data_IF_234185421915
#
_entry.id   IF_234185421915
#
_cell.length_a   1.000
_cell.length_b   1.000
_cell.length_c   1.000
_cell.angle_alpha   90.00
_cell.angle_beta   90.00
_cell.angle_gamma   90.00
#
_symmetry.space_group_name_H-M   'P 1'
#
loop_
_entity.id
_entity.type
_entity.pdbx_description
1 polymer ?
#
# COMPACT_ATOMS: atom_id res chain seq x y z
N UNK A 1 -55.54 -54.97 0.08
CA UNK A 1 -56.40 -55.33 -1.17
C UNK A 1 -56.69 -54.35 -2.06
N UNK A 2 -56.10 -54.61 -3.60
CA UNK A 2 -56.11 -53.61 -4.28
C UNK A 2 -57.55 -52.95 -5.07
N UNK A 3 -58.23 -51.64 -5.41
CA UNK A 3 -58.92 -51.66 -6.42
C UNK A 3 -58.54 -50.49 -7.12
N UNK A 4 -58.36 -50.68 -8.59
CA UNK A 4 -57.70 -49.56 -9.07
C UNK A 4 -58.96 -48.70 -9.83
N UNK A 5 -58.59 -47.41 -10.27
CA UNK A 5 -59.62 -46.72 -11.58
C UNK A 5 -58.75 -45.85 -12.41
N UNK A 6 -58.68 -46.28 -13.62
CA UNK A 6 -57.89 -45.83 -14.58
C UNK A 6 -58.40 -44.67 -15.13
N UNK A 7 -57.24 -43.45 -15.43
CA UNK A 7 -57.28 -42.93 -16.58
C UNK A 7 -56.23 -42.21 -16.97
N UNK A 8 -55.39 -42.90 -17.91
CA UNK A 8 -54.49 -42.45 -18.97
C UNK A 8 -55.25 -41.31 -20.18
N UNK A 9 -54.42 -41.11 -21.34
CA UNK A 9 -52.92 -40.53 -21.19
C UNK A 9 -52.88 -39.16 -21.80
N UNK A 10 -51.65 -38.20 -21.34
CA UNK A 10 -51.83 -36.80 -22.61
C UNK A 10 -49.80 -37.00 -22.36
N UNK A 11 -49.19 -37.50 -23.42
CA UNK A 11 -48.22 -36.63 -24.44
C UNK A 11 -46.75 -36.20 -24.24
N UNK A 12 -45.86 -37.46 -24.64
CA UNK A 12 -44.53 -36.42 -24.75
C UNK A 12 -44.08 -35.32 -24.72
N UNK A 13 -43.46 -34.34 -24.41
CA UNK A 13 -42.89 -33.26 -24.97
C UNK A 13 -41.35 -33.10 -24.36
N UNK A 14 -40.36 -33.50 -25.17
CA UNK A 14 -39.33 -33.75 -24.65
C UNK A 14 -38.69 -31.84 -25.12
N UNK A 15 -38.63 -31.26 -23.69
CA UNK A 15 -38.06 -30.21 -24.05
C UNK A 15 -36.32 -30.10 -24.00
N UNK A 16 -35.83 -30.32 -24.92
CA UNK A 16 -34.55 -29.69 -25.09
C UNK A 16 -34.23 -28.12 -25.03
N UNK A 17 -33.61 -28.56 -23.08
CA UNK A 17 -32.70 -27.11 -22.73
C UNK A 17 -31.91 -27.48 -23.26
N UNK A 18 -31.53 -26.34 -24.28
CA UNK A 18 -30.33 -25.68 -24.49
C UNK A 18 -29.90 -24.74 -23.82
N UNK A 19 -28.48 -26.17 -23.24
CA UNK A 19 -27.41 -24.79 -22.49
C UNK A 19 -27.04 -24.36 -22.96
N UNK A 20 -27.15 -23.26 -23.85
CA UNK A 20 -25.95 -22.24 -24.23
C UNK A 20 -24.77 -22.16 -23.09
N UNK A 21 -24.23 -22.36 -23.26
CA UNK A 21 -22.79 -22.01 -21.94
C UNK A 21 -22.06 -20.48 -23.23
N UNK A 22 -22.35 -19.26 -22.34
CA UNK A 22 -21.69 -18.61 -22.82
C UNK A 22 -20.08 -18.48 -23.34
N UNK A 23 -19.91 -18.67 -24.32
CA UNK A 23 -18.45 -18.57 -24.54
C UNK A 23 -17.53 -17.76 -23.88
N UNK A 24 -16.87 -17.51 -22.79
CA UNK A 24 -15.86 -16.83 -22.40
C UNK A 24 -15.00 -16.26 -23.29
N UNK A 25 -14.56 -15.37 -24.18
CA UNK A 25 -14.27 -14.66 -24.86
C UNK A 25 -12.44 -14.52 -24.20
N UNK A 26 -11.44 -15.29 -25.04
CA UNK A 26 -10.03 -15.37 -24.86
C UNK A 26 -9.53 -14.29 -24.64
N UNK A 27 -9.97 -13.13 -24.66
CA UNK A 27 -9.46 -11.99 -24.79
C UNK A 27 -8.75 -11.11 -23.61
N UNK A 28 -8.33 -11.91 -22.18
CA UNK A 28 -7.26 -11.25 -21.83
C UNK A 28 -5.99 -10.44 -21.88
N UNK A 29 -6.13 -10.00 -23.08
CA UNK A 29 -4.88 -8.77 -22.85
C UNK A 29 -4.16 -8.39 -21.77
N UNK A 30 -2.99 -8.66 -21.45
CA UNK A 30 -2.60 -8.38 -20.15
C UNK A 30 -2.59 -6.93 -20.47
N UNK A 31 -3.28 -6.45 -18.87
CA UNK A 31 -3.50 -5.37 -18.47
C UNK A 31 -2.23 -3.97 -18.45
N UNK A 32 -2.12 -3.63 -19.69
CA UNK A 32 -1.02 -2.46 -19.46
C UNK A 32 -0.85 -1.43 -18.18
N UNK A 33 0.22 -1.92 -17.64
CA UNK A 33 -0.08 -1.39 -16.10
C UNK A 33 -0.11 0.16 -16.41
N UNK A 34 -1.65 0.33 -15.45
CA UNK A 34 -2.68 1.76 -15.57
C UNK A 34 -1.89 2.67 -14.12
N UNK A 35 -0.59 2.37 -13.73
CA UNK A 35 -0.99 3.10 -12.81
C UNK A 35 0.64 3.55 -12.22
N UNK A 36 1.52 3.38 -14.10
CA UNK A 36 2.61 4.69 -13.60
C UNK A 36 1.87 5.69 -13.33
N UNK A 37 1.03 5.70 -11.82
CA UNK A 37 1.07 7.35 -11.32
C UNK A 37 2.60 7.57 -11.34
N UNK A 38 2.82 9.03 -12.02
CA UNK A 38 3.88 10.12 -11.91
C UNK A 38 4.12 9.84 -10.37
N UNK A 39 5.34 9.87 -9.91
CA UNK A 39 5.62 9.88 -9.09
C UNK A 39 6.05 11.60 -9.39
N UNK A 40 5.52 12.41 -8.01
CA UNK A 40 6.76 13.77 -8.08
C UNK A 40 7.89 13.29 -8.05
N UNK A 41 8.57 13.14 -8.59
CA UNK A 41 9.83 12.69 -8.60
C UNK A 41 10.19 14.32 -8.85
N UNK A 42 10.33 14.77 -7.84
CA UNK A 42 10.75 16.13 -7.15
C UNK A 42 12.09 16.46 -7.33
N UNK A 43 11.87 16.91 -9.07
CA UNK A 43 13.59 16.58 -9.45
C UNK A 43 13.89 18.52 -8.89
N UNK A 44 14.99 18.47 -8.36
CA UNK A 44 16.16 19.54 -8.27
C UNK A 44 15.92 20.90 -6.96
N UNK A 45 16.45 20.46 -6.24
CA UNK A 45 16.39 21.61 -5.19
C UNK A 45 17.10 21.16 -4.04
N UNK A 46 18.05 22.06 -2.71
CA UNK A 46 18.83 21.44 -1.87
C UNK A 46 18.01 20.66 -0.97
N UNK A 47 18.16 19.51 -0.46
CA UNK A 47 17.55 18.56 0.26
C UNK A 47 18.63 19.23 2.16
N UNK A 48 19.54 19.77 1.47
CA UNK A 48 19.78 21.39 2.97
C UNK A 48 21.36 21.71 2.87
N UNK A 49 21.20 22.86 2.38
CA UNK A 49 22.32 23.66 1.96
C UNK A 49 23.20 23.57 3.03
N UNK A 50 24.93 24.10 2.99
CA UNK A 50 26.23 23.79 4.21
C UNK A 50 25.25 25.40 5.03
N UNK A 51 25.77 24.63 6.16
CA UNK A 51 24.85 25.29 7.28
C UNK A 51 23.45 25.34 7.90
N UNK A 52 23.11 23.80 7.18
CA UNK A 52 22.02 23.81 7.83
C UNK A 52 21.00 24.04 8.93
N UNK A 53 22.58 23.57 9.99
CA UNK A 53 21.76 23.71 11.39
C UNK A 53 22.12 25.01 12.02
N UNK A 54 22.69 25.55 11.76
CA UNK A 54 22.61 27.09 12.13
C UNK A 54 21.29 27.90 11.86
N UNK A 55 20.03 27.32 10.70
CA UNK A 55 18.96 27.66 10.69
C UNK A 55 17.74 27.47 11.76
N UNK A 56 18.26 26.48 12.62
CA UNK A 56 17.79 25.91 13.43
C UNK A 56 17.79 26.36 15.26
N UNK A 57 16.94 26.55 15.83
CA UNK A 57 16.98 27.01 17.12
C UNK A 57 17.91 26.46 18.30
N UNK A 58 18.61 27.40 18.70
CA UNK A 58 19.62 26.53 19.04
C UNK A 58 19.67 25.22 20.29
N UNK A 59 18.03 25.37 20.50
CA UNK A 59 18.06 24.26 21.83
C UNK A 59 18.17 23.20 20.72
N UNK A 60 17.68 22.85 19.47
CA UNK A 60 17.66 21.53 18.47
C UNK A 60 18.85 21.25 17.98
N UNK A 61 20.20 21.92 17.78
CA UNK A 61 20.97 22.31 16.38
C UNK A 61 21.88 20.55 17.39
N UNK A 62 21.70 20.36 18.26
CA UNK A 62 23.01 18.92 18.69
C UNK A 62 22.26 17.68 18.65
N UNK A 63 20.85 17.92 18.64
CA UNK A 63 19.92 16.53 18.56
C UNK A 63 20.14 16.73 17.19
N UNK A 64 19.71 17.92 16.73
CA UNK A 64 19.37 17.51 14.78
C UNK A 64 20.73 17.04 13.94
N UNK A 65 22.03 17.84 14.56
CA UNK A 65 22.87 17.49 14.24
C UNK A 65 23.56 15.71 14.36
N UNK A 66 22.66 15.08 15.53
CA UNK A 66 23.38 13.24 15.50
C UNK A 66 22.18 12.77 14.88
N UNK A 67 20.61 13.17 14.91
CA UNK A 67 19.33 12.86 13.36
C UNK A 67 20.62 12.81 12.19
N UNK A 68 20.63 13.79 11.69
CA UNK A 68 21.43 13.92 10.23
C UNK A 68 22.74 12.58 10.44
N UNK A 69 23.81 12.51 11.79
CA UNK A 69 24.52 11.58 11.36
C UNK A 69 23.82 10.33 11.09
N UNK A 70 22.79 9.97 12.14
CA UNK A 70 22.22 8.58 12.03
C UNK A 70 21.27 8.62 10.92
N UNK A 71 20.42 9.37 9.91
CA UNK A 71 19.62 8.87 9.67
C UNK A 71 19.61 9.13 8.04
N UNK A 72 20.58 10.41 7.86
CA UNK A 72 21.26 10.81 6.65
C UNK A 72 20.42 11.89 5.76
N UNK A 73 20.23 11.20 4.60
CA UNK A 73 18.43 11.98 3.95
C UNK A 73 17.22 11.83 4.45
N UNK A 74 17.01 10.95 4.92
CA UNK A 74 15.42 10.53 5.73
C UNK A 74 15.33 12.28 6.59
N UNK A 75 16.61 12.10 7.34
CA UNK A 75 16.18 13.60 8.79
C UNK A 75 16.40 14.65 7.71
N UNK A 76 16.90 14.77 6.59
CA UNK A 76 16.94 16.24 5.78
C UNK A 76 15.82 16.70 5.45
N UNK A 77 15.26 15.45 4.82
CA UNK A 77 14.01 15.24 3.94
C UNK A 77 12.68 15.98 4.91
N UNK A 78 12.74 15.40 6.29
CA UNK A 78 11.60 16.02 7.72
C UNK A 78 11.73 17.50 7.43
N UNK A 79 13.66 18.15 7.99
CA UNK A 79 13.48 19.13 8.13
C UNK A 79 13.23 20.36 6.78
N UNK A 80 12.94 19.80 5.71
CA UNK A 80 12.41 20.67 4.15
C UNK A 80 10.81 20.09 4.10
N UNK A 81 10.66 19.43 4.49
CA UNK A 81 9.15 19.25 4.38
C UNK A 81 8.07 18.84 5.45
N UNK A 82 8.60 18.79 6.53
CA UNK A 82 7.69 18.22 7.86
C UNK A 82 8.02 19.14 8.73
N UNK A 83 9.36 19.79 9.25
CA UNK A 83 9.66 20.30 10.19
C UNK A 83 8.94 21.72 10.55
N UNK A 84 8.11 21.70 11.76
CA UNK A 84 7.61 22.80 11.60
C UNK A 84 8.42 23.91 12.95
N UNK A 85 8.61 24.62 12.64
CA UNK A 85 9.10 25.75 13.04
C UNK A 85 8.52 25.96 14.55
N UNK A 86 9.08 25.68 15.93
CA UNK A 86 8.31 25.47 17.00
C UNK A 86 8.36 24.57 17.32
N UNK A 87 8.51 23.27 17.01
CA UNK A 87 8.67 21.43 17.70
C UNK A 87 8.95 21.80 19.01
N UNK A 88 8.53 21.43 20.15
CA UNK A 88 9.53 21.33 21.30
C UNK A 88 10.16 20.24 21.59
N UNK A 89 10.51 19.21 20.77
CA UNK A 89 11.66 18.16 20.53
C UNK A 89 11.59 17.83 19.36
N UNK A 90 13.10 18.31 18.67
CA UNK A 90 13.11 17.70 17.15
C UNK A 90 12.89 16.30 17.17
N UNK A 91 13.52 15.49 18.11
CA UNK A 91 13.65 14.31 17.94
C UNK A 91 12.62 13.53 18.10
N UNK A 92 11.70 13.73 18.75
CA UNK A 92 9.92 12.93 19.02
C UNK A 92 9.51 13.49 17.88
N UNK A 93 9.31 14.47 17.26
CA UNK A 93 9.00 15.35 16.08
C UNK A 93 9.22 14.50 15.37
N UNK A 94 11.25 14.33 14.92
CA UNK A 94 11.37 13.13 13.72
C UNK A 94 10.50 12.16 14.16
N UNK A 95 10.79 11.03 14.88
CA UNK A 95 10.50 10.07 14.74
C UNK A 95 8.75 9.87 14.93
N UNK A 96 8.39 10.67 15.49
CA UNK A 96 6.68 10.44 15.47
C UNK A 96 5.87 10.42 13.86
N UNK A 97 7.30 10.87 13.19
CA UNK A 97 6.86 11.40 11.82
C UNK A 97 7.23 10.36 10.73
N UNK A 98 8.92 10.07 10.92
CA UNK A 98 9.89 9.39 10.12
C UNK A 98 9.47 8.08 10.29
N UNK A 99 8.86 7.21 9.05
CA UNK A 99 8.99 5.38 9.48
C UNK A 99 9.91 5.21 8.87
N UNK A 100 10.80 5.34 7.71
CA UNK A 100 11.88 4.90 7.50
C UNK A 100 12.20 4.93 6.24
N UNK A 101 13.93 4.27 5.55
CA UNK A 101 14.21 4.83 4.55
C UNK A 101 14.59 3.25 3.86
N UNK A 102 13.65 3.12 2.47
CA UNK A 102 13.88 1.88 1.83
C UNK A 102 14.64 2.02 0.09
N UNK A 103 15.03 0.37 0.19
CA UNK A 103 15.60 0.70 -1.50
C UNK A 103 14.58 0.84 -2.39
N UNK A 104 12.91 0.19 -1.94
CA UNK A 104 11.97 -0.07 -3.27
C UNK A 104 10.78 0.21 -2.21
N UNK A 105 9.82 0.53 -2.71
CA UNK A 105 8.87 0.65 -2.30
C UNK A 105 8.07 -0.81 -2.22
N UNK A 106 8.41 -1.62 -2.66
CA UNK A 106 8.11 -2.89 -2.69
C UNK A 106 8.62 -3.49 -0.98
N UNK A 107 9.99 -3.14 -0.75
CA UNK A 107 10.15 -3.67 0.95
C UNK A 107 9.80 -2.62 1.66
N UNK A 108 9.33 -1.17 1.81
CA UNK A 108 8.48 -0.75 2.65
C UNK A 108 7.25 -1.44 2.60
N UNK A 109 5.96 -1.69 1.75
CA UNK A 109 5.04 -2.37 1.54
C UNK A 109 5.35 -3.82 2.47
N UNK A 110 6.41 -4.45 2.35
CA UNK A 110 6.50 -5.63 3.09
C UNK A 110 6.78 -5.68 4.80
N UNK A 111 7.62 -4.71 4.91
CA UNK A 111 8.12 -4.47 6.55
C UNK A 111 6.69 -4.03 7.07
N UNK A 112 5.79 -2.94 6.54
CA UNK A 112 4.59 -2.60 7.13
C UNK A 112 3.48 -3.61 6.96
N UNK A 113 3.65 -4.28 6.35
CA UNK A 113 2.48 -5.68 5.94
C UNK A 113 2.64 -6.74 7.21
N UNK A 114 3.65 -6.80 7.46
CA UNK A 114 4.51 -7.59 8.65
C UNK A 114 4.04 -7.31 9.80
N UNK A 115 4.55 -5.88 10.12
CA UNK A 115 4.48 -4.85 11.35
C UNK A 115 2.92 -4.62 11.46
N UNK A 116 1.96 -4.78 10.80
CA UNK A 116 0.56 -4.66 11.30
C UNK A 116 -0.29 -5.47 10.89
N UNK A 117 0.37 -7.07 11.10
CA UNK A 117 -0.19 -8.51 11.45
C UNK A 117 -1.15 -8.32 10.43
N UNK A 118 -1.18 -8.29 9.67
CA UNK A 118 -1.94 -8.15 8.16
C UNK A 118 -2.11 -9.55 7.23
N UNK A 119 -0.89 -10.47 7.65
CA UNK A 119 -0.75 -11.58 7.03
C UNK A 119 -1.40 -12.59 7.44
N UNK A 120 -1.11 -12.43 8.95
CA UNK A 120 -2.03 -13.13 10.02
C UNK A 120 -3.88 -12.99 9.72
N UNK A 121 -4.29 -11.50 9.58
CA UNK A 121 -5.55 -11.11 9.49
C UNK A 121 -6.26 -11.16 8.27
N UNK A 122 -5.43 -11.98 6.86
CA UNK A 122 -5.99 -12.04 5.56
C UNK A 122 -5.98 -13.81 5.89
N UNK A 123 -4.73 -14.29 6.43
CA UNK A 123 -5.06 -16.01 6.73
C UNK A 123 -6.13 -16.75 7.46
N UNK A 124 -6.67 -15.40 8.56
CA UNK A 124 -7.52 -16.23 9.67
C UNK A 124 -8.78 -15.91 8.18
N UNK A 125 -9.08 -14.63 7.77
CA UNK A 125 -9.84 -14.52 7.07
C UNK A 125 -10.41 -14.94 6.01
N UNK A 126 -9.42 -16.29 5.37
CA UNK A 126 -10.03 -16.99 4.22
C UNK A 126 -9.67 -17.93 5.08
N UNK A 127 -9.35 -18.30 6.13
CA UNK A 127 -9.95 -19.91 7.37
C UNK A 127 -11.28 -19.71 7.76
N UNK A 128 -11.57 -18.39 7.76
CA UNK A 128 -13.20 -18.39 8.41
C UNK A 128 -14.08 -18.25 7.95
N UNK A 129 -13.74 -17.66 6.57
CA UNK A 129 -14.76 -17.73 5.01
C UNK A 129 -14.50 -18.96 4.30
N UNK A 130 -14.16 -20.16 4.48
CA UNK A 130 -13.70 -21.25 3.37
C UNK A 130 -13.02 -20.58 1.77
N UNK A 131 -12.35 -19.41 1.89
CA UNK A 131 -11.95 -18.73 0.91
C UNK A 131 -10.67 -19.54 0.27
N UNK A 132 -10.69 -20.20 -1.02
CA UNK A 132 -9.75 -20.82 -1.62
C UNK A 132 -8.14 -20.43 -1.04
N UNK A 133 -7.42 -21.21 -1.67
CA UNK A 133 -5.91 -20.49 -1.59
C UNK A 133 -5.56 -20.16 -2.37
N UNK A 134 -5.25 -19.00 -2.86
CA UNK A 134 -4.78 -17.66 -3.83
C UNK A 134 -6.25 -17.47 -4.57
N UNK A 135 -7.14 -17.75 -3.77
CA UNK A 135 -8.40 -16.60 -4.44
C UNK A 135 -8.76 -15.22 -4.25
N UNK A 136 -7.43 -15.25 -3.17
CA UNK A 136 -7.01 -13.56 -2.99
C UNK A 136 -5.48 -13.72 -3.04
N UNK A 137 -4.79 -12.31 -3.50
CA UNK A 137 -3.47 -12.08 -4.09
C UNK A 137 -3.44 -10.68 -3.75
N UNK A 138 -2.33 -10.51 -2.91
CA UNK A 138 -1.75 -9.46 -2.34
C UNK A 138 -1.51 -8.15 -3.85
N UNK A 139 -1.97 -6.79 -3.63
CA UNK A 139 -1.87 -5.96 -4.70
C UNK A 139 -1.19 -4.80 -4.10
N UNK A 140 0.42 -5.03 -4.18
CA UNK A 140 1.20 -3.62 -3.36
C UNK A 140 1.07 -2.40 -4.38
N UNK A 141 0.35 -2.32 -5.19
CA UNK A 141 0.27 -0.89 -5.83
C UNK A 141 -1.06 -0.75 -5.15
N UNK A 142 -1.83 -1.21 -5.12
CA UNK A 142 -3.05 -0.79 -4.58
C UNK A 142 -2.98 -0.96 -2.69
N UNK A 143 -1.97 -1.18 -2.19
CA UNK A 143 -1.66 -0.81 -0.49
C UNK A 143 -0.85 0.76 -1.42
N UNK A 144 -0.26 1.09 -2.07
CA UNK A 144 0.75 2.05 -2.24
C UNK A 144 -0.53 3.18 -2.35
N UNK A 145 -1.17 2.90 -3.12
CA UNK A 145 -2.19 4.08 -3.97
C UNK A 145 -3.32 4.14 -2.12
N UNK A 146 -3.63 3.39 -1.70
CA UNK A 146 -4.84 3.34 -0.31
C UNK A 146 -3.93 4.18 0.81
N UNK A 147 -2.10 3.51 0.99
CA UNK A 147 -1.17 4.30 1.84
C UNK A 147 -1.12 5.96 1.70
N UNK A 148 -0.88 5.74 -0.04
CA UNK A 148 -1.03 7.74 -0.44
C UNK A 148 -2.27 8.51 -0.32
N UNK A 149 -3.53 7.75 -0.49
CA UNK A 149 -4.48 8.60 -0.52
C UNK A 149 -5.66 8.73 0.47
N UNK A 150 -5.37 7.73 1.25
CA UNK A 150 -6.26 7.67 2.17
C UNK A 150 -5.56 8.21 3.90
N UNK A 151 -3.87 7.25 3.90
CA UNK A 151 -3.35 7.25 5.43
C UNK A 151 -2.54 8.61 5.08
N UNK A 152 -2.39 9.24 3.69
CA UNK A 152 -1.56 10.27 3.23
C UNK A 152 -0.15 10.68 3.59
N UNK A 153 0.35 8.89 3.65
CA UNK A 153 2.01 9.15 3.53
C UNK A 153 2.46 9.68 2.94
N UNK A 154 3.35 10.49 2.90
CA UNK A 154 4.47 11.26 2.08
C UNK A 154 5.53 10.55 1.78
N UNK A 155 5.89 9.72 0.28
CA UNK A 155 7.31 9.63 0.06
C UNK A 155 7.93 10.47 -1.04
N UNK A 156 9.42 10.27 -0.70
CA UNK A 156 10.13 10.88 -1.21
C UNK A 156 11.20 10.01 -1.72
N UNK A 157 11.59 10.24 -3.29
CA UNK A 157 13.15 9.68 -3.71
C UNK A 157 13.91 10.25 -3.58
N UNK A 158 14.68 10.28 -2.97
CA UNK A 158 16.09 10.87 -2.79
C UNK A 158 17.40 9.91 -2.02
N UNK A 159 18.98 9.76 -3.11
CA UNK A 159 19.83 9.74 -3.40
C UNK A 159 19.91 8.04 -3.81
N UNK A 160 19.05 7.59 -4.77
CA UNK A 160 18.27 6.25 -5.04
C UNK A 160 17.43 5.65 -3.62
N UNK A 161 17.29 6.23 -2.52
CA UNK A 161 16.53 5.56 -1.88
C UNK A 161 14.92 6.51 -1.50
N UNK A 162 14.38 5.49 -0.84
CA UNK A 162 13.03 5.79 -0.68
C UNK A 162 12.79 6.66 0.75
N UNK A 163 12.29 7.46 0.74
CA UNK A 163 11.78 8.31 2.66
C UNK A 163 10.33 7.87 2.30
N UNK A 164 10.14 7.63 3.54
CA UNK A 164 8.79 7.48 3.83
C UNK A 164 8.16 8.35 5.13
N UNK A 165 7.07 9.21 5.28
CA UNK A 165 7.06 9.80 6.33
C UNK A 165 5.06 9.84 6.58
N UNK A 166 4.30 9.70 7.84
CA UNK A 166 3.58 9.43 7.95
C UNK A 166 3.07 10.98 8.02
N UNK A 167 1.92 11.27 8.50
CA UNK A 167 1.21 12.66 7.87
C UNK A 167 1.19 13.35 9.17
#
# INVERSE_FOLDING_TARGET
MCEQSKKQPFEHREAEVTHQTPELSDDITPTRSLFLVDVPETAGGPVTQEGWAEHLPAEHRDVAKQLRRKHGAGFLLYLEHHYQHGAADIEEDFYSTYIGSYDSLFDWVMESYQELGWVEAVERMMHEHNIPEGALEWSVDYFIHWAKKYQRFQIYSFRGQLHVFQP
#
